data_IF_042181489343
#
_entry.id   IF_042181489343
#
_cell.length_a   1.000
_cell.length_b   1.000
_cell.length_c   1.000
_cell.angle_alpha   90.00
_cell.angle_beta   90.00
_cell.angle_gamma   90.00
#
_symmetry.space_group_name_H-M   'P 1'
#
loop_
_entity.id
_entity.type
_entity.pdbx_description
1 polymer ?
#
# COMPACT_ATOMS: atom_id res chain seq x y z
N UNK A 1 10.11 47.91 -46.93
CA UNK A 1 8.91 47.01 -46.57
C UNK A 1 8.66 47.27 -44.97
N UNK A 2 7.64 48.19 -44.81
CA UNK A 2 6.90 48.19 -43.78
C UNK A 2 6.66 47.20 -42.99
N UNK A 3 6.87 47.49 -41.71
CA UNK A 3 6.21 46.35 -40.83
C UNK A 3 5.03 46.80 -40.57
N UNK A 4 3.71 45.92 -40.81
CA UNK A 4 2.54 46.27 -39.93
C UNK A 4 2.21 46.40 -38.72
N UNK A 5 1.48 47.20 -38.30
CA UNK A 5 1.17 47.64 -36.78
C UNK A 5 1.04 46.19 -35.73
N UNK A 6 0.40 45.23 -36.82
CA UNK A 6 0.66 43.98 -35.94
C UNK A 6 1.35 43.04 -35.44
N UNK A 7 2.64 43.35 -36.85
CA UNK A 7 3.71 42.82 -36.20
C UNK A 7 4.67 43.34 -35.04
N UNK A 8 4.42 44.80 -35.21
CA UNK A 8 5.13 45.66 -33.78
C UNK A 8 4.64 45.08 -32.38
N UNK A 9 3.43 45.37 -32.66
CA UNK A 9 2.57 44.81 -31.32
C UNK A 9 3.40 43.36 -31.25
N UNK A 10 3.07 42.06 -32.32
CA UNK A 10 3.40 40.91 -32.35
C UNK A 10 4.90 40.44 -31.49
N UNK A 11 6.16 41.23 -32.23
CA UNK A 11 6.90 41.65 -31.32
C UNK A 11 7.08 42.05 -30.30
N UNK A 12 6.41 43.03 -29.61
CA UNK A 12 6.48 43.94 -28.37
C UNK A 12 6.22 42.93 -27.43
N UNK A 13 4.85 41.92 -27.70
CA UNK A 13 4.77 41.05 -27.03
C UNK A 13 5.54 39.87 -26.30
N UNK A 14 5.71 39.82 -27.71
CA UNK A 14 7.14 38.54 -27.23
C UNK A 14 8.83 38.97 -26.51
N UNK A 15 9.29 40.25 -26.34
CA UNK A 15 9.91 41.03 -26.12
C UNK A 15 9.74 40.91 -24.57
N UNK A 16 8.47 40.70 -23.90
CA UNK A 16 7.55 40.79 -22.60
C UNK A 16 7.85 39.71 -22.34
N UNK A 17 7.20 38.75 -22.98
CA UNK A 17 6.78 37.20 -22.30
C UNK A 17 7.96 36.54 -22.36
N UNK A 18 8.99 36.54 -23.54
CA UNK A 18 10.18 36.18 -22.70
C UNK A 18 11.21 36.13 -21.99
N UNK A 19 11.36 37.34 -21.73
CA UNK A 19 12.22 37.25 -19.85
C UNK A 19 11.13 37.19 -18.40
N UNK A 20 9.43 36.81 -19.00
CA UNK A 20 8.82 36.89 -18.04
C UNK A 20 9.22 35.23 -17.74
N UNK A 21 9.60 34.36 -18.59
CA UNK A 21 9.48 33.20 -18.87
C UNK A 21 10.68 32.43 -18.12
N UNK A 22 11.80 33.51 -18.37
CA UNK A 22 13.27 33.27 -17.66
C UNK A 22 12.87 34.15 -16.26
N UNK A 23 12.06 34.80 -15.72
CA UNK A 23 12.40 35.03 -14.16
C UNK A 23 11.45 34.09 -13.49
N UNK A 24 10.27 33.25 -13.73
CA UNK A 24 9.74 32.46 -13.10
C UNK A 24 11.10 31.69 -12.75
N UNK A 25 10.86 31.40 -11.61
CA UNK A 25 11.68 30.15 -10.35
C UNK A 25 11.61 29.01 -10.95
N UNK A 26 12.36 28.60 -11.51
CA UNK A 26 12.23 26.57 -11.88
C UNK A 26 11.53 26.04 -10.79
N UNK A 27 10.57 26.02 -10.20
CA UNK A 27 10.03 25.47 -9.38
C UNK A 27 10.30 23.79 -9.70
N UNK A 28 11.63 23.41 -9.20
CA UNK A 28 11.80 21.96 -9.57
C UNK A 28 10.65 21.63 -8.52
N UNK A 29 10.03 20.36 -8.61
CA UNK A 29 8.93 19.66 -7.45
C UNK A 29 10.63 18.94 -6.74
N UNK A 30 10.75 19.13 -5.62
CA UNK A 30 11.34 18.65 -4.61
C UNK A 30 11.00 17.39 -4.05
N UNK A 31 10.85 16.44 -5.03
CA UNK A 31 10.66 15.05 -4.82
C UNK A 31 11.22 14.53 -3.29
N UNK A 32 10.13 14.11 -2.51
CA UNK A 32 10.55 14.09 -1.18
C UNK A 32 11.94 13.81 -0.73
N UNK A 33 12.73 13.79 -0.66
CA UNK A 33 14.07 14.19 0.22
C UNK A 33 14.22 12.86 1.75
N UNK A 34 13.88 11.84 1.29
CA UNK A 34 13.59 10.38 2.51
C UNK A 34 14.38 10.78 3.49
N UNK A 35 14.56 10.52 4.88
CA UNK A 35 15.25 11.04 5.77
C UNK A 35 15.95 9.48 5.81
N UNK A 36 17.14 9.61 6.01
CA UNK A 36 17.90 8.21 6.45
C UNK A 36 17.76 7.08 7.12
N UNK A 37 16.84 7.39 7.65
CA UNK A 37 16.13 6.19 8.77
C UNK A 37 14.66 5.56 8.10
N UNK A 38 14.66 6.32 7.32
CA UNK A 38 13.76 5.80 6.40
C UNK A 38 14.14 5.00 4.96
N UNK A 39 15.35 5.45 4.41
CA UNK A 39 16.56 4.74 3.99
C UNK A 39 17.03 3.41 4.35
N UNK A 40 17.28 3.48 5.69
CA UNK A 40 17.33 2.08 6.66
C UNK A 40 16.37 1.22 6.49
N UNK A 41 15.30 1.70 6.99
CA UNK A 41 14.57 0.82 7.37
C UNK A 41 13.83 -0.04 5.73
N UNK A 42 13.56 0.86 4.89
CA UNK A 42 13.53 0.53 3.45
C UNK A 42 14.18 -1.09 3.07
N UNK A 43 16.14 -0.46 2.94
CA UNK A 43 16.95 -1.55 2.97
C UNK A 43 16.54 -2.55 4.01
N UNK A 44 16.42 -2.77 5.24
CA UNK A 44 16.29 -3.60 5.95
C UNK A 44 14.99 -4.79 5.49
N UNK A 45 14.12 -3.70 5.17
CA UNK A 45 12.50 -4.61 5.17
C UNK A 45 12.52 -5.78 3.52
N UNK A 46 13.75 -4.69 2.13
CA UNK A 46 14.42 -5.27 1.13
C UNK A 46 14.82 -6.76 1.76
N UNK A 47 16.45 -6.58 2.38
CA UNK A 47 16.56 -7.57 2.93
C UNK A 47 15.92 -8.71 3.64
N UNK A 48 15.02 -8.35 4.02
CA UNK A 48 13.63 -9.26 4.96
C UNK A 48 13.17 -10.39 3.51
N UNK A 49 12.44 -9.24 2.87
CA UNK A 49 12.21 -9.82 1.70
C UNK A 49 13.00 -10.92 1.13
N UNK A 50 14.11 -10.67 0.83
CA UNK A 50 14.75 -11.91 0.03
C UNK A 50 15.10 -12.57 0.97
N UNK A 51 15.17 -13.30 2.31
CA UNK A 51 15.17 -14.03 3.34
C UNK A 51 13.97 -15.02 2.94
N UNK A 52 12.89 -14.17 2.76
CA UNK A 52 11.81 -15.33 2.90
C UNK A 52 11.36 -15.82 1.66
N UNK A 53 12.09 -15.43 0.35
CA UNK A 53 12.37 -15.81 -1.34
C UNK A 53 13.07 -17.07 -1.02
N UNK A 54 12.02 -18.07 -1.23
CA UNK A 54 12.94 -19.69 -1.69
C UNK A 54 12.92 -19.90 -3.19
N UNK A 55 14.17 -19.89 -3.78
CA UNK A 55 14.50 -20.14 -4.78
C UNK A 55 14.25 -21.40 -5.82
N UNK A 56 13.65 -22.25 -5.30
CA UNK A 56 12.83 -23.39 -5.58
C UNK A 56 11.43 -23.52 -5.26
N UNK A 57 10.58 -22.69 -5.60
CA UNK A 57 9.15 -22.89 -5.20
C UNK A 57 8.43 -24.70 -5.47
N UNK A 58 8.63 -25.42 -6.52
CA UNK A 58 8.53 -26.49 -6.69
C UNK A 58 8.78 -27.37 -5.20
N UNK A 59 9.80 -27.50 -4.88
CA UNK A 59 9.98 -28.21 -3.58
C UNK A 59 8.78 -27.88 -2.32
N UNK A 60 7.92 -26.81 -2.28
CA UNK A 60 7.16 -25.88 -1.75
C UNK A 60 5.74 -26.64 -1.84
N UNK A 61 5.55 -27.60 -2.69
CA UNK A 61 4.33 -27.89 -2.99
C UNK A 61 3.57 -28.96 -2.95
N UNK A 62 4.67 -29.73 -1.71
CA UNK A 62 4.18 -30.80 -0.62
C UNK A 62 3.40 -30.10 0.40
N UNK A 63 3.82 -29.41 1.23
CA UNK A 63 3.51 -28.44 1.93
C UNK A 63 2.18 -27.73 1.28
N UNK A 64 2.26 -26.73 -0.05
CA UNK A 64 1.35 -26.47 -0.58
C UNK A 64 -0.03 -27.34 -0.80
N UNK A 65 0.44 -28.93 -0.95
CA UNK A 65 -0.61 -29.76 -1.06
C UNK A 65 -1.36 -30.44 -0.06
N UNK A 66 -0.40 -30.38 1.12
CA UNK A 66 -1.10 -30.81 2.40
C UNK A 66 -2.77 -29.79 2.68
N UNK A 67 -2.50 -28.35 2.03
CA UNK A 67 -3.54 -27.53 2.24
C UNK A 67 -4.55 -28.27 1.17
N UNK A 68 -4.64 -29.41 0.63
CA UNK A 68 -5.94 -29.64 -0.25
C UNK A 68 -6.05 -30.95 0.46
N UNK A 69 -5.52 -31.40 1.25
CA UNK A 69 -6.11 -32.44 2.30
C UNK A 69 -6.54 -31.97 3.49
N UNK A 70 -6.38 -31.48 4.20
CA UNK A 70 -6.98 -29.87 5.27
C UNK A 70 -8.29 -29.85 4.67
N UNK A 71 -8.38 -29.77 3.32
CA UNK A 71 -10.02 -29.36 2.71
C UNK A 71 -10.31 -30.74 3.09
N UNK A 72 -10.33 -31.57 3.56
CA UNK A 72 -10.88 -32.64 3.61
C UNK A 72 -10.99 -33.67 4.75
N UNK A 73 -10.24 -33.45 5.64
CA UNK A 73 -10.10 -33.98 7.04
C UNK A 73 -10.36 -33.21 8.03
N UNK A 74 -11.17 -31.63 7.94
CA UNK A 74 -10.99 -30.65 8.77
C UNK A 74 -12.62 -31.30 10.04
N UNK A 75 -12.30 -31.86 10.95
CA UNK A 75 -13.27 -32.18 12.35
C UNK A 75 -13.96 -31.13 12.55
N UNK A 76 -15.27 -31.07 13.22
CA UNK A 76 -16.26 -30.58 13.38
C UNK A 76 -16.05 -30.03 14.63
N UNK A 77 -15.11 -28.63 14.43
CA UNK A 77 -14.64 -27.40 15.35
C UNK A 77 -15.75 -26.89 15.35
N UNK A 78 -15.94 -25.83 16.25
CA UNK A 78 -16.81 -24.74 16.56
C UNK A 78 -16.27 -23.31 15.36
N UNK A 79 -15.42 -23.26 15.45
CA UNK A 79 -14.85 -22.29 14.26
C UNK A 79 -15.41 -22.81 12.60
N UNK A 80 -16.16 -22.30 11.80
CA UNK A 80 -16.71 -22.56 10.82
C UNK A 80 -15.84 -22.14 9.57
N UNK A 81 -14.61 -21.81 9.57
CA UNK A 81 -14.14 -21.21 8.59
C UNK A 81 -13.26 -22.31 7.87
N UNK A 82 -14.01 -22.46 6.61
CA UNK A 82 -13.18 -23.55 5.60
C UNK A 82 -11.42 -23.48 5.01
N UNK A 83 -11.54 -21.84 4.72
CA UNK A 83 -9.99 -21.63 4.35
C UNK A 83 -8.81 -21.70 5.96
N UNK A 84 -8.04 -22.99 5.64
CA UNK A 84 -6.64 -22.51 6.52
C UNK A 84 -6.27 -21.13 7.10
N UNK A 85 -6.28 -20.16 5.55
CA UNK A 85 -5.47 -19.49 6.23
C UNK A 85 -6.70 -18.06 7.13
N UNK A 86 -8.21 -18.80 6.98
CA UNK A 86 -8.79 -17.71 7.59
C UNK A 86 -9.41 -18.11 8.88
N UNK A 87 -9.29 -19.69 9.21
CA UNK A 87 -9.42 -20.06 10.63
C UNK A 87 -8.00 -19.88 11.09
N UNK A 88 -7.20 -19.98 10.74
CA UNK A 88 -5.70 -19.37 11.75
C UNK A 88 -6.24 -17.94 12.73
N UNK A 89 -6.91 -16.97 12.00
CA UNK A 89 -7.10 -15.51 12.20
C UNK A 89 -8.39 -15.26 12.16
N UNK A 90 -9.36 -15.82 12.15
CA UNK A 90 -11.18 -15.95 12.67
C UNK A 90 -11.38 -16.29 13.64
N UNK A 91 -10.46 -17.73 13.88
CA UNK A 91 -10.53 -18.36 15.01
C UNK A 91 -10.37 -17.84 16.29
N UNK A 92 -9.02 -16.91 15.90
CA UNK A 92 -8.53 -16.33 17.45
C UNK A 92 -9.55 -15.38 17.91
N UNK A 93 -10.55 -15.68 19.15
CA UNK A 93 -11.05 -14.61 19.78
C UNK A 93 -10.07 -13.08 20.53
N UNK A 94 -8.76 -13.41 19.77
CA UNK A 94 -7.97 -12.27 20.15
C UNK A 94 -7.37 -11.94 18.98
N UNK A 95 -7.86 -11.95 17.87
CA UNK A 95 -7.28 -11.46 16.59
C UNK A 95 -7.05 -10.08 16.74
N UNK A 96 -7.82 -9.25 17.17
CA UNK A 96 -8.59 -7.52 17.20
C UNK A 96 -7.24 -7.27 17.70
N UNK A 97 -6.84 -7.57 18.91
CA UNK A 97 -5.37 -7.06 20.38
C UNK A 97 -4.42 -7.31 19.14
N UNK A 98 -4.35 -9.15 18.50
CA UNK A 98 -3.29 -9.40 17.87
C UNK A 98 -2.94 -9.24 16.99
N UNK A 99 -3.12 -8.32 16.34
CA UNK A 99 -3.33 -8.42 14.67
C UNK A 99 -2.18 -8.87 13.82
N UNK A 100 -0.59 -8.43 14.51
CA UNK A 100 0.58 -8.78 14.21
C UNK A 100 0.77 -10.30 13.78
N UNK A 101 -0.04 -11.05 14.37
CA UNK A 101 -0.02 -12.50 14.52
C UNK A 101 -0.83 -12.94 12.77
N UNK A 102 -1.43 -12.18 12.44
CA UNK A 102 -1.66 -12.60 10.80
C UNK A 102 -0.40 -13.17 10.40
N UNK A 103 0.10 -12.35 10.17
CA UNK A 103 1.70 -12.45 9.46
C UNK A 103 1.86 -14.15 9.62
N UNK A 104 1.77 -14.92 10.55
CA UNK A 104 1.62 -16.50 10.66
C UNK A 104 1.14 -17.12 10.55
N UNK A 105 -0.18 -16.34 9.80
CA UNK A 105 -1.18 -17.39 9.17
C UNK A 105 -0.92 -17.55 7.33
N UNK A 106 -0.31 -17.22 6.76
CA UNK A 106 0.04 -17.11 5.58
C UNK A 106 0.84 -18.69 5.22
N UNK A 107 0.45 -19.19 4.12
CA UNK A 107 0.32 -20.58 3.65
C UNK A 107 1.00 -20.47 2.20
N UNK A 108 2.05 -21.74 1.56
CA UNK A 108 2.08 -22.00 0.81
C UNK A 108 3.34 -20.92 -0.15
N UNK A 109 3.47 -20.94 -1.01
CA UNK A 109 4.91 -19.96 -1.48
C UNK A 109 5.27 -18.94 -0.65
N UNK A 110 4.24 -18.02 -0.29
CA UNK A 110 4.53 -16.80 1.21
C UNK A 110 4.81 -16.96 2.42
N UNK A 111 4.54 -18.33 2.67
CA UNK A 111 4.52 -18.68 4.20
C UNK A 111 5.56 -18.27 5.13
N UNK A 112 6.76 -17.54 4.70
CA UNK A 112 8.10 -16.80 5.35
C UNK A 112 7.95 -15.52 5.36
N UNK A 113 6.96 -14.57 4.60
CA UNK A 113 6.56 -13.84 4.64
C UNK A 113 6.24 -13.09 5.83
N UNK A 114 6.81 -12.34 6.93
CA UNK A 114 7.03 -11.57 7.84
C UNK A 114 5.64 -10.15 7.64
N UNK A 115 6.28 -9.00 6.82
CA UNK A 115 5.76 -8.05 6.37
C UNK A 115 6.09 -7.01 7.54
N UNK A 116 5.21 -6.33 8.12
CA UNK A 116 5.00 -5.47 9.06
C UNK A 116 4.67 -5.85 10.23
N UNK A 117 5.02 -7.29 10.57
CA UNK A 117 5.24 -7.86 11.96
C UNK A 117 5.89 -7.27 13.01
N UNK A 118 6.84 -6.96 12.88
CA UNK A 118 8.12 -6.30 13.82
C UNK A 118 7.95 -5.17 14.10
N UNK A 119 7.10 -4.10 12.87
CA UNK A 119 6.71 -2.76 13.12
C UNK A 119 5.66 -2.13 14.04
N UNK A 120 5.93 -0.97 14.60
CA UNK A 120 4.36 -0.31 15.33
C UNK A 120 3.55 -0.38 14.61
N UNK A 121 2.19 -0.34 15.26
CA UNK A 121 0.92 -0.41 14.80
C UNK A 121 0.69 0.60 15.15
N UNK A 122 0.52 1.81 13.72
CA UNK A 122 0.33 3.35 13.75
C UNK A 122 -1.46 2.90 13.81
N UNK A 123 -1.46 4.40 14.72
CA UNK A 123 -2.95 5.00 14.93
C UNK A 123 -3.94 4.78 13.42
N UNK A 124 -3.46 5.41 12.18
CA UNK A 124 -3.61 4.78 11.33
C UNK A 124 -4.65 3.74 11.03
N UNK A 125 -3.76 2.66 11.44
CA UNK A 125 -4.21 0.83 11.41
C UNK A 125 -5.93 0.97 11.86
N UNK A 126 -5.30 1.36 12.92
CA UNK A 126 -6.56 1.50 14.17
C UNK A 126 -7.27 1.90 14.08
N UNK A 127 -7.79 3.40 13.74
CA UNK A 127 -9.20 4.11 13.43
C UNK A 127 -9.66 4.09 11.74
N UNK A 128 -9.13 3.66 11.24
CA UNK A 128 -9.45 3.17 9.80
C UNK A 128 -11.11 2.04 9.98
N UNK A 129 -10.81 0.72 10.85
CA UNK A 129 -11.21 0.20 11.16
C UNK A 129 -12.46 0.31 12.81
N UNK A 130 -12.21 1.22 13.42
CA UNK A 130 -13.23 1.53 14.52
C UNK A 130 -14.09 2.59 13.75
N UNK A 131 -14.41 3.29 12.97
CA UNK A 131 -15.59 4.35 12.55
C UNK A 131 -15.78 3.27 11.24
N UNK A 132 -16.59 1.71 11.98
CA UNK A 132 -18.23 1.85 10.83
C UNK A 132 -19.12 1.35 12.06
N UNK A 133 -19.51 3.09 12.05
CA UNK A 133 -21.14 3.38 12.54
C UNK A 133 -21.81 3.81 11.28
N UNK A 134 -22.53 3.21 10.92
CA UNK A 134 -23.42 3.51 10.00
C UNK A 134 -23.51 4.61 9.19
N UNK A 135 -23.49 5.97 10.31
CA UNK A 135 -23.04 7.47 9.75
C UNK A 135 -21.92 7.88 9.08
N UNK A 136 -21.17 7.00 9.60
CA UNK A 136 -19.40 7.56 9.06
C UNK A 136 -19.15 7.36 7.44
N UNK A 137 -19.76 6.66 6.92
CA UNK A 137 -19.97 5.71 5.46
C UNK A 137 -19.80 7.49 4.31
N UNK A 138 -20.79 8.34 4.78
CA UNK A 138 -21.78 9.35 4.00
C UNK A 138 -20.06 10.08 3.77
N UNK A 139 -19.47 10.87 5.02
CA UNK A 139 -18.31 11.84 5.49
C UNK A 139 -17.21 11.31 4.88
N UNK A 140 -17.07 9.49 5.36
CA UNK A 140 -15.58 9.53 4.54
C UNK A 140 -15.54 9.41 3.30
N UNK A 141 -16.74 9.13 2.56
CA UNK A 141 -16.75 9.31 1.31
C UNK A 141 -16.10 10.72 0.15
N UNK A 142 -16.86 11.65 0.95
CA UNK A 142 -16.67 13.04 1.27
C UNK A 142 -15.14 14.02 1.50
N UNK A 143 -14.54 13.16 2.16
CA UNK A 143 -13.26 13.45 2.78
C UNK A 143 -12.25 13.12 2.02
N UNK A 144 -12.49 11.67 1.34
CA UNK A 144 -11.31 10.63 0.78
C UNK A 144 -11.07 11.54 -0.53
N UNK A 145 -12.17 12.11 -1.07
CA UNK A 145 -11.88 12.66 -2.78
C UNK A 145 -11.27 14.40 -2.74
N UNK A 146 -10.52 14.50 -1.74
CA UNK A 146 -10.11 15.91 -1.33
C UNK A 146 -8.59 15.89 -1.00
N UNK A 147 -8.30 14.43 -0.50
CA UNK A 147 -6.70 13.84 -0.55
C UNK A 147 -6.44 12.63 -1.06
N UNK A 148 -5.88 13.21 -2.44
CA UNK A 148 -5.39 11.71 -3.28
C UNK A 148 -3.78 12.85 -3.80
N UNK A 149 -2.93 13.09 -3.02
CA UNK A 149 -1.65 12.75 -3.81
C UNK A 149 -1.05 11.39 -3.30
N UNK A 150 -0.50 10.70 -4.51
CA UNK A 150 -0.41 9.90 -4.57
C UNK A 150 -0.63 7.99 -4.92
N UNK A 151 -1.08 7.64 -5.75
CA UNK A 151 -1.69 6.34 -6.11
C UNK A 151 -1.34 5.26 -5.47
N UNK A 152 -1.74 4.75 -4.61
CA UNK A 152 -2.14 3.12 -3.85
C UNK A 152 -3.43 2.63 -4.97
N UNK A 153 -2.93 1.53 -5.99
CA UNK A 153 -4.03 0.74 -6.36
C UNK A 153 -4.56 0.07 -4.74
N UNK A 154 -6.26 1.04 -4.88
CA UNK A 154 -6.97 0.11 -3.88
C UNK A 154 -7.33 -0.42 -4.47
N UNK A 155 -7.35 -1.75 -4.54
CA UNK A 155 -8.32 -2.80 -4.94
C UNK A 155 -8.70 -3.38 -4.12
N UNK A 156 -10.05 -2.55 -3.80
CA UNK A 156 -10.98 -3.41 -3.19
C UNK A 156 -11.89 -4.74 -3.66
N UNK A 157 -10.79 -5.53 -3.31
CA UNK A 157 -11.51 -6.53 -3.03
C UNK A 157 -11.87 -7.13 -1.69
N UNK A 158 -12.82 -6.98 -0.89
CA UNK A 158 -13.96 -7.64 0.08
C UNK A 158 -15.36 -7.71 -0.55
#
# INVERSE_FOLDING_TARGET
>A
MALNLYQFSSLLLFFILFPLSATLPKASAKIAEFDEDLRRRAAESYQESLKAYHPNPLNLTGEAFSFVDSRRSMKEDDCKAENPIDRCWRCDPDWNKNRKKLADCARGFGHHTSGGKDGSITSWMILRMTTWTPLSLELFAMLSSRLSPCGSSSSTAW
#
